data_IF_763478748037
#
_entry.id   IF_763478748037
#
_cell.length_a   1.000
_cell.length_b   1.000
_cell.length_c   1.000
_cell.angle_alpha   90.00
_cell.angle_beta   90.00
_cell.angle_gamma   90.00
#
_symmetry.space_group_name_H-M   'P 1'
#
loop_
_entity.id
_entity.type
_entity.pdbx_description
1 polymer ?
#
# COMPACT_ATOMS: atom_id res chain seq x y z
N UNK A 1 10.90 44.43 -30.60
CA UNK A 1 10.01 44.19 -29.79
C UNK A 1 10.25 42.18 -29.92
N UNK A 2 11.21 42.06 -29.23
CA UNK A 2 11.06 40.40 -29.12
C UNK A 2 10.11 39.74 -28.55
N UNK A 3 8.77 39.30 -29.20
CA UNK A 3 8.17 38.43 -28.88
C UNK A 3 8.39 36.99 -27.64
N UNK A 4 9.04 36.74 -26.55
CA UNK A 4 9.44 36.17 -25.69
C UNK A 4 7.71 35.08 -25.55
N UNK A 5 7.61 34.34 -26.53
CA UNK A 5 6.70 33.59 -25.84
C UNK A 5 7.35 32.17 -25.09
N UNK A 6 7.71 32.44 -23.81
CA UNK A 6 7.29 31.56 -22.69
C UNK A 6 6.01 30.51 -22.48
N UNK A 7 5.97 29.69 -23.23
CA UNK A 7 5.19 28.88 -22.89
C UNK A 7 5.15 28.02 -21.54
N UNK A 8 5.28 28.66 -20.60
CA UNK A 8 5.09 27.80 -19.00
C UNK A 8 4.31 26.44 -19.25
N UNK A 9 5.77 25.48 -19.09
CA UNK A 9 5.20 24.08 -19.29
C UNK A 9 4.53 23.78 -18.01
N UNK A 10 2.78 23.95 -17.55
CA UNK A 10 1.93 23.59 -16.64
C UNK A 10 0.76 23.00 -16.88
N UNK A 11 0.61 22.41 -17.84
CA UNK A 11 -0.81 21.88 -18.06
C UNK A 11 -0.75 20.50 -18.93
N UNK A 12 0.56 19.74 -18.85
CA UNK A 12 0.99 18.22 -18.95
C UNK A 12 0.61 17.21 -18.38
N UNK A 13 -0.14 16.44 -17.48
CA UNK A 13 -0.09 15.86 -16.66
C UNK A 13 1.04 15.21 -17.22
N UNK A 14 1.82 14.64 -15.71
CA UNK A 14 2.95 13.72 -15.76
C UNK A 14 3.04 12.49 -16.67
N UNK A 15 3.82 11.59 -17.24
CA UNK A 15 3.76 10.24 -17.74
C UNK A 15 3.72 9.16 -16.61
N UNK A 16 3.42 7.96 -16.33
CA UNK A 16 3.72 7.34 -15.89
C UNK A 16 5.22 7.06 -15.60
N UNK A 17 5.83 7.08 -16.89
CA UNK A 17 7.35 7.49 -16.47
C UNK A 17 7.99 8.07 -15.73
N UNK A 18 7.53 8.98 -15.43
CA UNK A 18 7.75 10.22 -15.37
C UNK A 18 7.63 10.11 -13.40
N UNK A 19 6.34 9.82 -13.30
CA UNK A 19 6.16 9.27 -11.73
C UNK A 19 7.15 8.50 -11.08
N UNK A 20 7.25 6.86 -12.13
CA UNK A 20 8.38 6.36 -11.69
C UNK A 20 9.85 6.79 -11.29
N UNK A 21 9.86 7.51 -12.35
CA UNK A 21 11.47 8.38 -12.27
C UNK A 21 11.33 8.87 -10.97
N UNK A 22 10.78 9.70 -10.35
CA UNK A 22 10.45 10.16 -9.42
C UNK A 22 10.38 9.90 -8.27
N UNK A 23 9.56 8.46 -7.60
CA UNK A 23 9.69 7.87 -7.17
C UNK A 23 11.30 6.94 -6.21
N UNK A 24 12.07 6.37 -7.77
CA UNK A 24 13.82 6.41 -7.73
C UNK A 24 14.45 7.44 -7.17
N UNK A 25 14.31 8.97 -7.39
CA UNK A 25 14.92 9.40 -7.28
C UNK A 25 14.76 9.84 -5.61
N UNK A 26 13.35 9.90 -5.31
CA UNK A 26 13.04 10.40 -3.40
C UNK A 26 13.74 9.04 -2.63
N UNK A 27 13.76 7.73 -3.11
CA UNK A 27 14.01 6.29 -2.26
C UNK A 27 14.74 5.98 -3.36
N UNK A 28 15.89 6.09 -3.18
CA UNK A 28 17.32 5.63 -3.20
C UNK A 28 17.79 3.90 -3.60
N UNK A 29 17.03 3.73 -2.01
CA UNK A 29 17.84 2.35 -1.18
C UNK A 29 17.26 0.93 -2.15
N UNK A 30 17.85 -0.22 -2.30
CA UNK A 30 17.33 -1.41 -2.95
C UNK A 30 15.93 -1.98 -2.05
N UNK A 31 14.88 -1.83 -2.97
CA UNK A 31 13.79 -2.12 -2.22
C UNK A 31 13.57 -4.34 -2.61
N UNK A 32 13.76 -5.42 -1.84
CA UNK A 32 13.38 -6.38 -2.10
C UNK A 32 12.88 -6.25 -3.35
N UNK A 33 12.52 -7.71 -4.36
CA UNK A 33 12.01 -8.03 -5.59
C UNK A 33 10.41 -8.05 -5.20
N UNK A 34 10.74 -8.58 -4.22
CA UNK A 34 8.80 -9.34 -3.63
C UNK A 34 7.86 -8.22 -3.40
N UNK A 35 8.52 -6.73 -3.37
CA UNK A 35 7.60 -5.27 -2.42
C UNK A 35 7.26 -4.65 -3.87
N UNK A 36 9.08 -4.47 -4.19
CA UNK A 36 9.27 -3.66 -5.76
C UNK A 36 8.23 -4.05 -6.96
N UNK A 37 8.34 -5.11 -7.20
CA UNK A 37 7.34 -5.79 -7.94
C UNK A 37 5.71 -5.02 -7.86
N UNK A 38 5.31 -5.18 -6.78
CA UNK A 38 3.95 -4.70 -6.18
C UNK A 38 3.85 -3.31 -6.24
N UNK A 39 4.47 -2.78 -5.89
CA UNK A 39 4.67 -0.79 -5.21
C UNK A 39 4.94 -0.25 -6.48
N UNK A 40 5.76 -0.95 -7.91
CA UNK A 40 5.67 -0.32 -9.40
C UNK A 40 4.21 -0.41 -10.00
N UNK A 41 3.66 -1.76 -9.38
CA UNK A 41 2.08 -1.80 -10.15
C UNK A 41 1.28 -1.04 -9.56
N UNK A 42 1.37 -0.92 -8.15
CA UNK A 42 0.53 -0.02 -7.43
C UNK A 42 0.78 1.57 -7.76
N UNK A 43 1.44 2.20 -8.05
CA UNK A 43 2.16 2.92 -8.95
C UNK A 43 1.68 3.53 -10.11
N UNK A 44 1.47 2.34 -10.55
CA UNK A 44 0.95 2.90 -12.39
C UNK A 44 -0.21 3.03 -12.19
N UNK A 45 -1.05 2.24 -11.35
CA UNK A 45 -2.45 1.89 -11.37
C UNK A 45 -3.18 3.58 -10.13
N UNK A 46 -2.20 3.81 -9.16
CA UNK A 46 -2.82 5.64 -8.88
C UNK A 46 -2.30 6.17 -9.62
N UNK A 47 -1.49 6.63 -10.17
CA UNK A 47 -0.80 7.57 -11.57
C UNK A 47 -2.23 7.66 -12.53
N UNK A 48 -2.66 6.60 -12.97
CA UNK A 48 -3.48 6.67 -13.67
C UNK A 48 -4.84 7.12 -12.98
N UNK A 49 -4.96 6.91 -12.14
CA UNK A 49 -6.37 7.46 -11.34
C UNK A 49 -6.26 8.42 -11.06
N UNK A 50 -5.00 9.45 -10.16
CA UNK A 50 -4.98 10.38 -10.37
C UNK A 50 -4.83 11.52 -11.21
N UNK A 51 -4.50 11.12 -12.13
CA UNK A 51 -4.48 12.25 -13.31
C UNK A 51 -5.59 12.19 -14.46
N UNK A 52 -6.91 11.51 -13.87
CA UNK A 52 -8.15 11.47 -14.44
C UNK A 52 -8.39 13.04 -14.35
N UNK A 53 -9.56 13.64 -15.06
CA UNK A 53 -9.78 14.87 -15.29
C UNK A 53 -10.87 14.29 -13.79
N UNK A 54 -11.21 13.80 -13.82
CA UNK A 54 -12.30 13.32 -13.19
C UNK A 54 -11.65 13.37 -11.19
N UNK A 55 -10.55 13.09 -11.15
CA UNK A 55 -10.02 12.89 -9.68
C UNK A 55 -10.37 14.29 -8.60
N UNK A 56 -10.96 13.33 -7.82
CA UNK A 56 -10.65 14.08 -6.66
C UNK A 56 -10.36 13.46 -5.16
N UNK A 57 -9.57 13.60 -4.40
CA UNK A 57 -9.08 13.01 -3.42
C UNK A 57 -10.48 13.09 -2.37
N UNK A 58 -10.47 11.94 -1.55
CA UNK A 58 -11.26 11.84 -0.47
C UNK A 58 -10.95 11.16 0.50
N UNK A 59 -11.18 11.19 1.95
CA UNK A 59 -10.79 10.57 3.41
C UNK A 59 -11.01 8.73 3.04
N UNK A 60 -12.09 8.61 2.35
CA UNK A 60 -12.30 7.23 2.28
C UNK A 60 -11.15 6.48 1.06
N UNK A 61 -10.51 6.93 0.64
CA UNK A 61 -9.78 6.52 -0.80
C UNK A 61 -8.73 6.46 -0.06
N UNK A 62 -8.12 7.23 0.78
CA UNK A 62 -6.76 7.67 1.36
C UNK A 62 -7.04 6.61 2.37
N UNK A 63 -7.36 6.50 3.31
CA UNK A 63 -7.77 5.21 4.26
C UNK A 63 -7.44 3.55 3.45
N UNK A 64 -8.36 3.74 2.87
CA UNK A 64 -8.19 2.61 1.31
C UNK A 64 -6.58 2.18 0.63
N UNK A 65 -5.69 3.20 0.32
CA UNK A 65 -4.79 3.35 0.32
C UNK A 65 -3.63 2.77 1.40
N UNK A 66 -3.63 3.40 1.91
CA UNK A 66 -3.00 3.74 3.14
C UNK A 66 -3.36 2.10 3.75
N UNK A 67 -4.48 1.37 3.97
CA UNK A 67 -4.51 0.21 4.24
C UNK A 67 -4.05 -0.73 3.18
N UNK A 68 -4.26 -0.80 2.19
CA UNK A 68 -3.59 -1.69 0.99
C UNK A 68 -1.76 -1.62 1.19
N UNK A 69 -1.12 -0.72 1.78
CA UNK A 69 -0.02 -0.52 1.93
C UNK A 69 0.95 -0.43 2.48
N UNK A 70 -0.25 -0.48 4.41
CA UNK A 70 0.42 -0.94 5.49
C UNK A 70 -0.01 -2.60 5.08
N UNK A 71 -0.64 -3.53 4.42
CA UNK A 71 -0.40 -4.66 4.31
C UNK A 71 0.19 -5.08 3.31
N UNK A 72 0.26 -4.66 2.19
CA UNK A 72 1.44 -5.18 1.17
C UNK A 72 2.82 -5.02 1.89
N UNK A 73 3.37 -4.01 2.84
CA UNK A 73 4.73 -3.71 3.25
C UNK A 73 4.81 -4.29 4.69
N UNK A 74 3.74 -5.08 5.48
CA UNK A 74 4.13 -5.95 6.57
C UNK A 74 5.06 -7.33 6.04
N UNK A 75 5.98 -6.94 7.15
CA UNK A 75 7.00 -8.11 6.50
C UNK A 75 8.09 -7.40 6.31
N UNK A 76 8.32 -6.09 5.88
CA UNK A 76 9.52 -5.20 5.68
C UNK A 76 10.60 -5.25 6.28
N UNK A 77 11.64 -5.25 6.35
CA UNK A 77 13.14 -5.34 7.33
C UNK A 77 12.81 -4.11 8.33
N UNK A 78 12.77 -3.05 7.56
CA UNK A 78 13.14 -1.72 8.18
C UNK A 78 11.44 -1.24 8.46
N UNK A 79 11.40 -0.73 9.85
CA UNK A 79 10.21 0.23 9.90
C UNK A 79 10.19 1.72 9.30
N UNK A 80 11.80 2.11 9.23
CA UNK A 80 12.43 3.12 8.65
C UNK A 80 12.01 3.37 7.18
N UNK A 81 12.51 2.41 6.70
CA UNK A 81 12.34 2.51 5.23
C UNK A 81 11.01 1.97 4.61
N UNK A 82 9.74 1.25 5.49
CA UNK A 82 8.78 1.40 4.97
C UNK A 82 7.79 2.98 4.83
N UNK A 83 8.67 3.43 5.82
CA UNK A 83 7.83 4.43 5.85
C UNK A 83 8.69 5.58 4.89
N UNK A 84 9.35 5.31 4.50
CA UNK A 84 10.60 6.19 3.91
C UNK A 84 9.92 5.74 2.23
N UNK A 85 9.66 5.10 2.50
CA UNK A 85 8.73 4.34 1.06
C UNK A 85 7.24 4.93 0.57
N UNK A 86 7.04 4.75 1.48
CA UNK A 86 5.15 5.39 1.48
C UNK A 86 5.24 6.79 1.11
N UNK A 87 6.33 7.84 2.13
CA UNK A 87 6.59 8.94 2.00
C UNK A 87 7.21 9.17 0.40
N UNK A 88 8.10 8.23 -0.74
CA UNK A 88 8.70 8.78 -1.45
C UNK A 88 7.63 8.31 -2.58
N UNK A 89 6.66 7.47 -2.59
CA UNK A 89 5.41 7.26 -2.91
C UNK A 89 4.42 7.94 -3.31
N UNK A 90 4.14 8.73 -2.03
CA UNK A 90 2.71 9.69 -2.20
C UNK A 90 3.45 11.00 -3.35
N UNK A 91 5.08 11.54 -2.18
CA UNK A 91 5.26 12.68 -3.09
C UNK A 91 5.96 12.58 -4.67
N UNK A 92 5.70 11.33 -5.33
CA UNK A 92 6.01 11.12 -6.22
C UNK A 92 4.71 10.82 -7.25
N UNK A 93 3.94 11.51 -7.08
CA UNK A 93 2.40 11.44 -7.13
C UNK A 93 1.23 12.89 -7.01
N UNK A 94 3.11 14.09 -6.42
CA UNK A 94 2.27 14.93 -6.33
C UNK A 94 0.97 15.33 -4.86
N UNK A 95 1.34 14.67 -3.84
CA UNK A 95 0.23 14.49 -3.50
C UNK A 95 1.17 14.74 -1.79
N UNK A 96 0.31 14.83 -0.73
CA UNK A 96 1.10 15.04 0.57
C UNK A 96 0.47 13.98 1.33
N UNK A 97 1.80 13.15 1.59
CA UNK A 97 1.85 11.77 2.47
C UNK A 97 1.18 12.18 4.17
N UNK A 98 1.42 13.12 4.63
CA UNK A 98 1.22 13.42 5.86
C UNK A 98 -0.58 13.52 6.07
N UNK A 99 -0.88 14.31 5.56
CA UNK A 99 -2.71 14.00 4.62
C UNK A 99 -2.99 12.96 4.48
N UNK A 100 -2.52 11.67 3.91
CA UNK A 100 -2.91 10.15 3.95
C UNK A 100 -2.92 9.62 5.15
N UNK A 101 -2.12 9.50 6.21
CA UNK A 101 -1.56 9.18 7.25
C UNK A 101 -2.72 9.36 8.63
N UNK A 102 -2.82 11.27 8.19
CA UNK A 102 -3.69 11.83 9.48
C UNK A 102 -5.01 11.52 9.41
N UNK A 103 -5.77 11.42 7.45
CA UNK A 103 -6.96 11.57 7.12
C UNK A 103 -7.83 9.81 7.67
N UNK A 104 -6.31 8.80 7.25
CA UNK A 104 -6.79 7.13 7.65
C UNK A 104 -6.82 7.16 9.30
N UNK A 105 -6.34 7.92 9.94
CA UNK A 105 -6.26 7.89 11.35
C UNK A 105 -7.20 8.31 11.74
N UNK A 106 -7.55 9.63 11.43
CA UNK A 106 -9.07 10.11 11.74
C UNK A 106 -10.14 9.18 11.56
N UNK A 107 -10.16 8.90 10.09
CA UNK A 107 -11.65 7.70 10.06
C UNK A 107 -11.63 6.50 10.61
N UNK A 108 -10.54 5.89 10.85
CA UNK A 108 -9.89 4.40 11.65
C UNK A 108 -10.73 5.12 13.29
N UNK A 109 -10.42 6.04 14.17
CA UNK A 109 -10.29 6.40 15.05
C UNK A 109 -12.59 6.69 15.24
N UNK A 110 -12.38 7.35 14.07
CA UNK A 110 -13.99 7.80 13.87
C UNK A 110 -15.20 6.40 13.54
N UNK A 111 -14.31 4.85 12.79
CA UNK A 111 -15.07 4.09 12.37
C UNK A 111 -15.02 3.16 14.05
N UNK A 112 -14.22 2.99 14.60
CA UNK A 112 -14.15 2.32 15.86
C UNK A 112 -15.40 3.12 16.73
N UNK A 113 -15.79 4.36 16.61
CA UNK A 113 -17.17 4.50 17.47
C UNK A 113 -18.18 4.10 17.00
N UNK A 114 -18.02 3.87 15.69
CA UNK A 114 -19.51 3.43 15.54
C UNK A 114 -20.23 2.00 15.65
N UNK A 115 -21.37 2.06 15.27
CA UNK A 115 -22.32 1.05 15.35
C UNK A 115 -23.25 0.71 13.79
N UNK A 116 -23.34 -0.60 13.49
CA UNK A 116 -24.26 -0.46 12.23
C UNK A 116 -25.22 0.67 11.41
N UNK A 117 -25.53 0.69 12.41
CA UNK A 117 -26.47 1.66 12.56
C UNK A 117 -26.47 3.20 12.10
N UNK A 118 -25.30 3.40 12.87
CA UNK A 118 -24.85 4.92 12.98
C UNK A 118 -23.81 5.21 11.59
N UNK A 119 -23.16 3.99 11.28
CA UNK A 119 -22.48 4.27 9.97
C UNK A 119 -23.25 4.27 8.92
N UNK A 120 -24.24 3.70 8.47
CA UNK A 120 -25.19 4.02 7.85
C UNK A 120 -25.82 5.22 7.91
N UNK A 121 -26.74 5.63 8.88
CA UNK A 121 -27.38 6.86 9.09
C UNK A 121 -26.25 8.27 9.33
N UNK A 122 -25.39 8.23 8.45
CA UNK A 122 -24.13 9.25 8.34
C UNK A 122 -24.76 10.40 7.92
N UNK A 123 -25.58 10.54 7.16
CA UNK A 123 -26.14 11.49 6.46
C UNK A 123 -27.08 12.26 7.34
N UNK A 124 -27.88 11.43 8.32
CA UNK A 124 -28.72 12.22 9.26
C UNK A 124 -27.89 13.23 10.58
N UNK A 125 -26.83 12.68 10.75
CA UNK A 125 -25.70 13.00 11.57
C UNK A 125 -24.81 14.25 11.12
N UNK A 126 -24.49 14.95 12.07
CA UNK A 126 -23.57 16.08 12.11
C UNK A 126 -21.79 15.63 12.58
N UNK A 127 -20.54 16.26 12.02
CA UNK A 127 -19.81 16.02 12.22
C UNK A 127 -18.80 15.85 10.97
N UNK A 128 -17.27 15.86 11.08
CA UNK A 128 -15.85 16.34 10.12
C UNK A 128 -16.16 15.25 9.14
N UNK A 129 -16.54 13.57 9.58
CA UNK A 129 -16.19 12.33 8.96
C UNK A 129 -17.61 12.34 7.94
N UNK A 130 -19.10 12.63 9.02
CA UNK A 130 -20.20 12.84 8.42
C UNK A 130 -20.67 13.56 7.07
N UNK A 131 -19.88 14.87 7.57
CA UNK A 131 -19.86 15.87 6.30
C UNK A 131 -19.06 15.67 5.10
N UNK A 132 -17.68 14.58 5.27
CA UNK A 132 -16.99 14.31 4.42
C UNK A 132 -17.63 12.90 3.31
N UNK A 133 -18.53 12.01 4.12
CA UNK A 133 -19.03 11.00 3.60
C UNK A 133 -20.59 11.52 2.86
N UNK A 134 -21.04 12.74 3.18
CA UNK A 134 -22.02 13.66 2.82
C UNK A 134 -21.68 13.88 1.06
N UNK A 135 -20.48 14.85 0.96
CA UNK A 135 -19.97 15.21 0.07
C UNK A 135 -19.32 13.93 -1.26
N UNK A 136 -19.06 13.00 -0.64
CA UNK A 136 -19.06 11.75 -1.37
C UNK A 136 -20.43 11.11 -1.63
N UNK A 137 -21.28 11.36 -1.11
CA UNK A 137 -22.79 11.04 -1.72
C UNK A 137 -23.67 11.62 -2.62
N UNK A 138 -23.17 12.96 -2.47
CA UNK A 138 -23.53 13.74 -3.27
C UNK A 138 -23.06 14.51 -4.56
N UNK A 139 -21.47 14.02 -4.52
CA UNK A 139 -20.51 13.90 -6.05
C UNK A 139 -21.21 12.35 -6.73
N UNK A 140 -20.92 11.64 -6.16
CA UNK A 140 -21.77 10.38 -6.80
C UNK A 140 -22.66 10.11 -7.47
N UNK A 141 -24.02 10.78 -6.32
CA UNK A 141 -25.36 11.05 -7.05
C UNK A 141 -25.16 12.30 -8.83
N UNK A 142 -24.29 13.05 -8.35
CA UNK A 142 -24.21 14.04 -9.41
C UNK A 142 -23.36 13.52 -10.69
N UNK A 143 -22.86 11.78 -10.59
CA UNK A 143 -21.69 11.61 -11.67
C UNK A 143 -20.58 12.36 -11.28
N UNK A 144 -20.10 13.06 -10.31
CA UNK A 144 -18.70 13.47 -10.87
C UNK A 144 -18.29 13.36 -9.36
N UNK A 145 -17.97 11.64 -9.29
CA UNK A 145 -17.06 11.15 -8.41
C UNK A 145 -16.36 9.61 -9.01
N UNK A 146 -14.95 9.76 -9.30
CA UNK A 146 -14.13 8.69 -9.45
C UNK A 146 -13.94 7.85 -8.04
N UNK A 147 -14.61 6.55 -8.80
CA UNK A 147 -14.50 5.26 -8.05
C UNK A 147 -13.01 4.86 -8.16
N UNK A 148 -13.03 4.21 -7.38
CA UNK A 148 -11.57 3.48 -7.29
C UNK A 148 -11.47 2.06 -5.99
N UNK A 149 -10.64 0.96 -6.62
CA UNK A 149 -10.50 -0.37 -5.57
C UNK A 149 -10.23 0.35 -4.26
N UNK A 150 -9.24 1.69 -3.92
CA UNK A 150 -8.85 2.09 -3.12
C UNK A 150 -10.09 2.56 -2.31
N UNK A 151 -10.77 2.99 -2.55
CA UNK A 151 -12.35 3.20 -2.17
C UNK A 151 -12.92 2.13 -1.92
N UNK A 152 -12.93 1.14 -2.26
CA UNK A 152 -13.91 -0.20 -2.25
C UNK A 152 -13.06 -1.02 -0.69
N UNK A 153 -11.68 -0.33 -0.79
CA UNK A 153 -11.02 -1.06 0.46
C UNK A 153 -11.44 -0.25 1.48
N UNK A 154 -11.24 1.06 1.26
CA UNK A 154 -11.78 2.03 2.87
C UNK A 154 -12.73 1.44 3.50
N UNK A 155 -13.74 1.61 2.36
CA UNK A 155 -15.49 1.33 2.95
C UNK A 155 -15.48 -0.34 3.06
N UNK A 156 -14.62 -1.15 2.79
CA UNK A 156 -14.55 -2.31 3.59
C UNK A 156 -13.97 -2.34 5.03
N UNK A 157 -12.41 -1.57 5.07
CA UNK A 157 -12.09 -1.48 6.43
C UNK A 157 -12.85 -0.68 7.97
N UNK A 158 -13.64 0.88 7.59
CA UNK A 158 -14.83 1.19 7.67
C UNK A 158 -15.77 0.01 8.72
N UNK A 159 -16.00 -0.61 8.10
CA UNK A 159 -16.66 -1.97 8.24
C UNK A 159 -16.26 -2.79 9.11
N UNK A 160 -14.88 -3.02 8.93
CA UNK A 160 -14.05 -3.72 9.87
C UNK A 160 -14.03 -3.35 11.12
N UNK A 161 -13.48 -2.01 11.19
CA UNK A 161 -13.62 -1.40 12.23
C UNK A 161 -14.80 -0.92 12.95
N UNK A 162 -15.76 -1.18 12.67
CA UNK A 162 -16.98 -0.37 13.26
C UNK A 162 -17.34 -2.09 13.79
N UNK A 163 -16.47 -2.81 13.87
CA UNK A 163 -17.09 -4.64 14.10
C UNK A 163 -18.29 -5.23 12.86
N UNK A 164 -18.65 -4.52 12.17
CA UNK A 164 -19.95 -4.63 11.33
C UNK A 164 -19.83 -6.11 9.93
N UNK A 165 -19.63 -7.20 9.99
CA UNK A 165 -19.82 -8.80 9.62
C UNK A 165 -21.30 -8.32 8.70
N UNK A 166 -21.87 -8.17 8.72
CA UNK A 166 -23.50 -8.20 8.17
C UNK A 166 -23.16 -7.90 6.60
N UNK A 167 -23.67 -8.62 5.26
CA UNK A 167 -23.43 -8.08 4.19
C UNK A 167 -24.44 -6.90 4.41
N UNK A 168 -25.66 -7.20 4.77
CA UNK A 168 -27.03 -5.84 4.42
C UNK A 168 -26.42 -4.49 4.89
N UNK A 169 -25.17 -3.99 5.91
CA UNK A 169 -24.53 -3.00 6.23
C UNK A 169 -23.99 -2.57 5.17
N UNK A 170 -23.23 -3.55 4.32
CA UNK A 170 -22.16 -3.16 3.21
C UNK A 170 -23.32 -2.58 2.49
N UNK A 171 -24.35 -3.22 1.87
CA UNK A 171 -25.44 -2.98 1.08
C UNK A 171 -26.51 -1.48 1.16
N UNK A 172 -26.95 -1.36 2.27
CA UNK A 172 -26.79 0.13 2.81
C UNK A 172 -26.38 1.08 2.95
N UNK A 173 -24.60 1.34 3.14
CA UNK A 173 -23.80 2.22 3.41
C UNK A 173 -23.56 2.92 1.67
N UNK A 174 -23.40 1.27 0.54
CA UNK A 174 -23.43 1.56 -0.43
C UNK A 174 -24.40 2.62 -1.40
N UNK A 175 -25.64 2.23 -1.01
CA UNK A 175 -26.74 3.13 -0.99
C UNK A 175 -26.85 4.06 -0.59
N UNK A 176 -26.53 4.04 0.42
CA UNK A 176 -26.41 6.08 1.34
C UNK A 176 -25.38 6.60 0.68
N UNK A 177 -24.19 6.03 0.20
CA UNK A 177 -23.14 6.99 -0.90
C UNK A 177 -23.59 6.90 -2.26
N UNK A 178 -24.44 6.23 -2.45
CA UNK A 178 -25.19 6.11 -4.06
C UNK A 178 -23.95 5.49 -5.10
N UNK A 179 -23.20 4.52 -4.30
CA UNK A 179 -22.10 3.75 -4.98
C UNK A 179 -22.59 2.30 -5.42
N UNK A 180 -22.63 2.25 -6.44
CA UNK A 180 -22.65 0.32 -6.63
C UNK A 180 -21.99 -0.28 -6.16
N UNK A 181 -22.73 -1.32 -5.54
CA UNK A 181 -22.11 -2.24 -4.48
C UNK A 181 -21.71 -3.48 -5.40
N UNK A 182 -21.98 -3.77 -6.34
CA UNK A 182 -21.50 -4.82 -7.20
C UNK A 182 -20.00 -4.78 -7.97
N UNK A 183 -19.41 -2.99 -8.05
CA UNK A 183 -18.42 -3.02 -8.22
C UNK A 183 -17.18 -2.89 -7.23
N UNK A 184 -18.07 -2.51 -5.47
CA UNK A 184 -17.49 -2.59 -4.22
C UNK A 184 -17.29 -4.26 -4.44
N UNK A 185 -17.91 -5.35 -4.10
CA UNK A 185 -17.69 -6.83 -3.92
C UNK A 185 -16.87 -7.39 -5.04
N UNK A 186 -16.60 -6.87 -6.19
CA UNK A 186 -15.71 -7.16 -7.28
C UNK A 186 -14.46 -7.38 -6.82
N UNK A 187 -14.33 -5.41 -6.63
CA UNK A 187 -12.74 -4.99 -6.47
C UNK A 187 -12.80 -5.47 -4.77
N UNK A 188 -13.05 -5.77 -4.04
CA UNK A 188 -12.96 -6.34 -2.45
C UNK A 188 -12.33 -8.38 -3.12
N UNK A 189 -13.22 -8.78 -4.01
CA UNK A 189 -12.52 -10.04 -4.18
C UNK A 189 -11.31 -9.83 -4.76
N UNK A 190 -11.03 -9.03 -5.78
CA UNK A 190 -9.50 -9.30 -6.05
C UNK A 190 -8.51 -8.51 -5.36
N UNK A 191 -8.78 -7.52 -4.14
CA UNK A 191 -8.29 -7.19 -3.32
C UNK A 191 -7.45 -8.17 -2.16
N UNK A 192 -8.85 -9.03 -1.51
CA UNK A 192 -8.20 -10.31 -1.06
C UNK A 192 -7.76 -11.31 -1.93
N UNK A 193 -7.44 -11.76 -3.56
CA UNK A 193 -6.56 -12.09 -4.26
C UNK A 193 -5.90 -11.46 -3.88
N UNK A 194 -5.63 -10.05 -4.17
CA UNK A 194 -4.27 -9.92 -4.25
C UNK A 194 -3.39 -10.20 -2.56
N UNK A 195 -4.08 -9.99 -1.90
CA UNK A 195 -3.04 -10.20 -0.12
C UNK A 195 -2.95 -11.69 -0.09
N UNK A 196 -3.82 -12.62 -0.21
CA UNK A 196 -3.36 -14.05 -0.56
C UNK A 196 -1.88 -14.62 -1.51
N UNK A 197 -2.30 -13.81 -2.19
CA UNK A 197 -0.68 -14.41 -3.30
C UNK A 197 0.47 -13.24 -2.35
N UNK A 198 0.30 -12.18 -2.04
CA UNK A 198 1.54 -11.29 -1.26
C UNK A 198 2.03 -12.40 0.35
N UNK A 199 0.89 -12.57 1.05
CA UNK A 199 1.12 -13.79 2.31
C UNK A 199 1.66 -14.56 1.56
N UNK A 200 1.53 -15.80 0.41
CA UNK A 200 1.97 -16.76 0.02
C UNK A 200 3.36 -16.86 -0.19
N UNK A 201 4.18 -15.57 -1.37
CA UNK A 201 4.82 -14.64 -1.34
C UNK A 201 6.35 -15.24 -0.46
N UNK A 202 5.62 -13.99 0.39
CA UNK A 202 6.37 -14.07 1.63
C UNK A 202 7.12 -14.75 2.39
N UNK A 203 5.95 -16.47 2.90
CA UNK A 203 5.94 -17.61 3.11
C UNK A 203 6.85 -18.04 2.84
N UNK A 204 7.22 -18.30 0.92
CA UNK A 204 7.70 -19.06 0.37
C UNK A 204 9.28 -18.27 0.53
N UNK A 205 9.22 -16.84 0.05
CA UNK A 205 10.87 -16.15 0.87
C UNK A 205 11.40 -16.00 2.06
N UNK A 206 10.70 -16.36 2.88
CA UNK A 206 11.28 -16.36 4.40
C UNK A 206 11.82 -18.14 4.47
N UNK A 207 10.85 -19.55 4.11
CA UNK A 207 11.33 -20.59 3.76
C UNK A 207 12.39 -20.52 2.76
N UNK A 208 12.89 -20.38 1.43
CA UNK A 208 14.17 -20.38 0.99
C UNK A 208 15.53 -19.24 1.59
N UNK A 209 15.23 -18.08 2.90
CA UNK A 209 15.99 -17.64 3.61
C UNK A 209 15.84 -18.80 4.62
N UNK A 210 15.55 -19.26 5.10
CA UNK A 210 15.81 -20.29 6.31
C UNK A 210 16.54 -21.13 6.05
N UNK A 211 15.86 -21.93 4.64
CA UNK A 211 16.90 -22.68 3.69
C UNK A 211 18.45 -22.66 3.17
N UNK A 212 18.45 -21.00 2.98
CA UNK A 212 19.71 -20.95 2.53
C UNK A 212 21.44 -20.60 3.61
N UNK A 213 19.95 -19.98 4.59
CA UNK A 213 21.16 -20.22 6.27
C UNK A 213 21.21 -21.38 6.46
N UNK A 214 20.76 -22.04 6.75
CA UNK A 214 21.03 -23.64 7.14
C UNK A 214 21.74 -24.38 6.31
N UNK A 215 21.91 -23.98 4.88
CA UNK A 215 23.05 -24.47 4.11
C UNK A 215 24.21 -23.98 4.24
N UNK A 216 24.53 -22.00 4.48
CA UNK A 216 25.52 -21.51 4.89
C UNK A 216 26.12 -21.94 6.60
N UNK A 217 25.40 -22.46 7.48
CA UNK A 217 26.16 -23.00 8.52
C UNK A 217 26.68 -24.30 8.32
N UNK A 218 25.53 -24.97 7.54
CA UNK A 218 26.69 -26.67 7.07
C UNK A 218 27.51 -26.47 6.57
N UNK A 219 27.86 -25.59 5.94
CA UNK A 219 29.16 -25.18 5.11
C UNK A 219 30.09 -24.83 5.76
N UNK A 220 29.62 -23.53 6.42
CA UNK A 220 30.90 -23.28 7.53
C UNK A 220 31.21 -24.32 8.50
N UNK A 221 30.34 -25.30 9.33
CA UNK A 221 30.31 -26.38 10.11
C UNK A 221 31.39 -27.31 9.43
N UNK A 222 30.74 -27.36 7.98
CA UNK A 222 31.90 -28.65 7.39
C UNK A 222 33.11 -28.00 7.26
N UNK A 223 33.60 -26.92 6.31
CA UNK A 223 34.83 -26.13 6.63
C UNK A 223 35.44 -25.98 7.79
N UNK A 224 34.83 -25.95 9.10
CA UNK A 224 35.01 -25.88 10.44
C UNK A 224 36.20 -27.18 10.85
N UNK A 225 35.20 -28.11 10.77
CA UNK A 225 35.19 -29.79 10.81
C UNK A 225 36.38 -30.40 10.33
N UNK A 226 36.73 -29.89 8.57
CA UNK A 226 37.55 -30.28 7.75
C UNK A 226 39.12 -28.93 8.01
N UNK A 227 39.17 -27.83 8.43
CA UNK A 227 40.61 -27.22 9.18
C UNK A 227 41.10 -27.79 10.06
N UNK A 228 39.45 -28.48 11.54
CA UNK A 228 40.38 -29.26 12.52
C UNK A 228 41.56 -30.58 11.86
N UNK A 229 40.35 -31.19 11.36
CA UNK A 229 41.04 -32.81 10.62
C UNK A 229 42.19 -32.43 10.33
N UNK A 230 42.62 -31.21 9.00
CA UNK A 230 43.83 -31.11 8.76
C UNK A 230 44.71 -30.21 9.62
N UNK A 231 44.70 -29.78 10.54
CA UNK A 231 45.21 -29.12 12.01
C UNK A 231 46.08 -30.31 12.92
N UNK A 232 44.98 -31.75 12.79
CA UNK A 232 45.27 -33.12 13.45
C UNK A 232 46.01 -34.14 12.80
N UNK A 233 46.14 -33.85 11.93
CA UNK A 233 47.03 -34.72 10.28
C UNK A 233 48.31 -34.54 10.15
N UNK A 234 49.21 -33.42 10.37
CA UNK A 234 50.10 -33.02 11.05
C UNK A 234 50.69 -31.98 10.14
N UNK A 235 52.11 -30.96 11.07
CA UNK A 235 53.06 -30.31 10.45
C UNK A 235 54.25 -31.80 10.71
N UNK A 236 54.77 -32.26 9.20
CA UNK A 236 55.46 -32.96 9.06
C UNK A 236 56.87 -32.46 9.80
N UNK A 237 57.54 -32.91 11.17
CA UNK A 237 58.77 -33.02 11.46
C UNK A 237 59.82 -33.71 10.77
N UNK A 238 60.06 -32.60 9.88
CA UNK A 238 61.89 -33.08 9.07
C UNK A 238 62.73 -32.70 9.95
N UNK A 239 63.31 -34.40 10.40
CA UNK A 239 64.31 -34.71 11.13
C UNK A 239 65.53 -34.15 10.10
N UNK A 240 66.40 -33.56 10.18
CA UNK A 240 67.49 -33.22 9.26
C UNK A 240 68.54 -33.63 10.16
N UNK A 241 68.74 -35.12 9.83
CA UNK A 241 70.64 -35.46 10.20
C UNK A 241 71.85 -34.45 9.65
#
# INVERSE_FOLDING_TARGET
>A
MVIHCMSTSTDVPPTVAETKLNFLKAYKRPIPSIYNTVLQELIVQQHLMKYKKTYRYDPVFGLGFVTVYDQLMEGYPSDEDREAIFQAYIKALEEDPEKYRIDAKTLEEWARTQTPSSLVDFSSREGEIEGTLKDIAERAASGDFSYSRFFAVGLFRLLELSNTSEPTVLEKLCSALNIDKRSVDRDLDVYRGLLSKLVQARELQKEYVDREKKKQEERAESQKATETVAKCLGEPQFVRQ
#
